data_IF_980429951521
#
_entry.id   IF_980429951521
#
_cell.length_a   1.000
_cell.length_b   1.000
_cell.length_c   1.000
_cell.angle_alpha   90.00
_cell.angle_beta   90.00
_cell.angle_gamma   90.00
#
_symmetry.space_group_name_H-M   'P 1'
#
loop_
_entity.id
_entity.type
_entity.pdbx_description
1 polymer ?
#
# COMPACT_ATOMS: atom_id res chain seq x y z
N UNK A 1 -1.99 -34.12 -4.20
CA UNK A 1 -1.53 -32.65 -3.61
C UNK A 1 -1.88 -31.76 -4.13
N UNK A 2 -3.12 -30.83 -4.28
CA UNK A 2 -3.68 -30.24 -4.57
C UNK A 2 -3.43 -28.97 -4.03
N UNK A 3 -2.71 -27.44 -4.87
CA UNK A 3 -1.76 -26.45 -4.18
C UNK A 3 -3.12 -25.47 -3.45
N UNK A 4 -2.79 -25.30 -2.01
CA UNK A 4 -3.37 -24.40 -1.29
C UNK A 4 -2.90 -23.04 -1.36
N UNK A 5 -4.08 -21.84 -0.38
CA UNK A 5 -3.33 -20.86 -0.78
C UNK A 5 -2.02 -20.55 -0.06
N UNK A 6 -1.69 -21.28 0.84
CA UNK A 6 -0.41 -21.27 1.17
C UNK A 6 0.97 -21.18 0.31
N UNK A 7 0.59 -22.27 -1.02
CA UNK A 7 1.53 -22.59 -2.39
C UNK A 7 1.32 -21.49 -2.63
N UNK A 8 0.20 -21.12 -3.00
CA UNK A 8 -0.05 -19.93 -4.15
C UNK A 8 0.67 -18.77 -3.64
N UNK A 9 0.50 -18.44 -2.31
CA UNK A 9 1.28 -17.28 -2.07
C UNK A 9 2.63 -17.31 -2.40
N UNK A 10 3.18 -18.28 -1.82
CA UNK A 10 4.89 -18.62 -1.92
C UNK A 10 5.15 -18.41 -3.14
N UNK A 11 4.47 -19.08 -4.10
CA UNK A 11 4.91 -19.41 -5.43
C UNK A 11 4.84 -17.66 -6.05
N UNK A 12 3.60 -16.88 -5.89
CA UNK A 12 3.31 -15.54 -6.23
C UNK A 12 4.57 -14.56 -5.21
N UNK A 13 4.68 -14.65 -4.03
CA UNK A 13 5.80 -14.20 -3.79
C UNK A 13 7.01 -14.17 -4.33
N UNK A 14 8.07 -15.05 -4.37
CA UNK A 14 8.67 -15.67 -5.90
C UNK A 14 8.76 -15.08 -6.89
N UNK A 15 7.71 -15.18 -7.85
CA UNK A 15 7.13 -14.45 -8.93
C UNK A 15 7.51 -12.60 -8.47
N UNK A 16 7.22 -12.53 -7.69
CA UNK A 16 7.24 -11.04 -7.07
C UNK A 16 8.81 -10.51 -7.06
N UNK A 17 9.44 -11.31 -6.14
CA UNK A 17 11.28 -10.83 -5.91
C UNK A 17 11.88 -11.28 -7.30
N UNK A 18 11.44 -12.18 -8.62
CA UNK A 18 12.09 -12.78 -9.33
C UNK A 18 11.44 -11.75 -10.55
N UNK A 19 10.98 -11.02 -10.37
CA UNK A 19 9.91 -9.90 -11.28
C UNK A 19 9.08 -10.70 -12.72
N UNK A 20 8.97 -11.63 -12.11
CA UNK A 20 8.15 -12.71 -13.25
C UNK A 20 6.81 -12.06 -13.44
N UNK A 21 6.57 -11.31 -13.92
CA UNK A 21 5.13 -10.28 -14.26
C UNK A 21 4.02 -11.22 -14.88
N UNK A 22 4.18 -11.81 -15.86
CA UNK A 22 3.29 -12.49 -16.68
C UNK A 22 3.15 -13.93 -16.09
N UNK A 23 4.21 -14.30 -15.87
CA UNK A 23 3.86 -16.19 -14.79
C UNK A 23 2.80 -15.73 -13.54
N UNK A 24 3.01 -14.41 -12.46
CA UNK A 24 2.58 -14.14 -11.77
C UNK A 24 1.23 -13.98 -12.07
N UNK A 25 0.51 -13.33 -12.67
CA UNK A 25 -0.32 -12.83 -13.63
C UNK A 25 -1.12 -14.04 -13.84
N UNK A 26 -0.77 -15.04 -14.74
CA UNK A 26 -1.00 -16.46 -14.82
C UNK A 26 -1.59 -17.12 -13.58
N UNK A 27 -0.62 -16.94 -12.56
CA UNK A 27 -0.89 -17.98 -11.50
C UNK A 27 -2.25 -17.39 -10.89
N UNK A 28 -2.44 -16.31 -10.66
CA UNK A 28 -2.98 -15.59 -9.72
C UNK A 28 -4.40 -15.81 -10.86
N UNK A 29 -4.41 -15.46 -11.55
CA UNK A 29 -5.60 -16.02 -12.73
C UNK A 29 -6.10 -17.29 -12.76
N UNK A 30 -5.35 -18.66 -11.97
CA UNK A 30 -5.74 -19.69 -12.31
C UNK A 30 -6.10 -19.87 -11.04
N UNK A 31 -6.37 -18.70 -9.56
CA UNK A 31 -6.98 -19.29 -8.09
C UNK A 31 -8.65 -18.90 -8.86
N UNK A 32 -9.37 -20.01 -7.65
CA UNK A 32 -10.76 -20.08 -7.94
C UNK A 32 -10.97 -18.67 -6.56
N UNK A 33 -10.17 -18.53 -5.32
CA UNK A 33 -10.83 -17.78 -4.52
C UNK A 33 -9.21 -17.06 -4.06
N UNK A 34 -9.02 -16.06 -4.42
CA UNK A 34 -7.77 -15.03 -4.02
C UNK A 34 -8.24 -14.27 -2.52
N UNK A 35 -6.91 -14.36 -1.64
CA UNK A 35 -7.32 -13.90 -0.55
C UNK A 35 -5.99 -12.80 -0.33
N UNK A 36 -5.90 -12.12 0.90
CA UNK A 36 -5.51 -10.85 0.75
C UNK A 36 -3.97 -10.91 1.01
N UNK A 37 -3.48 -12.49 1.13
CA UNK A 37 -1.97 -12.05 1.31
C UNK A 37 -1.82 -12.51 -0.58
N UNK A 38 -2.40 -13.04 -1.26
CA UNK A 38 -2.19 -13.23 -2.87
C UNK A 38 -2.31 -11.97 -3.53
N UNK A 39 -3.33 -11.17 -3.30
CA UNK A 39 -3.45 -9.49 -3.62
C UNK A 39 -2.37 -8.71 -3.23
N UNK A 40 -1.52 -9.12 -1.96
CA UNK A 40 -0.82 -8.28 -1.52
C UNK A 40 0.59 -8.59 -1.91
N UNK A 41 0.59 -10.20 -2.77
CA UNK A 41 2.06 -9.97 -3.71
C UNK A 41 1.64 -9.98 -4.75
N UNK A 42 0.64 -9.78 -5.50
CA UNK A 42 0.56 -9.46 -6.66
C UNK A 42 0.62 -8.10 -6.94
N UNK A 43 -0.12 -7.17 -6.14
CA UNK A 43 0.28 -5.75 -6.21
C UNK A 43 1.65 -5.66 -6.14
N UNK A 44 2.50 -5.90 -4.95
CA UNK A 44 3.21 -5.80 -5.00
C UNK A 44 4.56 -6.49 -6.04
N UNK A 45 3.95 -7.41 -6.88
CA UNK A 45 4.94 -7.50 -8.31
C UNK A 45 4.35 -6.77 -9.21
N UNK A 46 3.22 -5.91 -9.51
CA UNK A 46 2.89 -5.08 -10.09
C UNK A 46 3.57 -3.66 -10.21
N UNK A 47 3.84 -3.18 -8.53
CA UNK A 47 4.12 -2.53 -8.16
C UNK A 47 5.63 -1.81 -8.78
N UNK A 48 6.37 -3.09 -8.06
CA UNK A 48 8.14 -3.53 -8.21
C UNK A 48 8.13 -2.97 -10.15
N UNK A 49 7.33 -3.29 -10.40
CA UNK A 49 7.70 -3.26 -12.13
C UNK A 49 6.85 -2.21 -13.37
N UNK A 50 6.42 -1.20 -12.22
CA UNK A 50 6.44 -0.28 -12.47
C UNK A 50 4.91 0.11 -13.15
N UNK A 51 4.25 -1.05 -13.20
CA UNK A 51 2.99 -1.34 -13.55
C UNK A 51 1.58 -0.47 -12.90
N UNK A 52 1.70 0.42 -12.26
CA UNK A 52 0.78 1.56 -11.30
C UNK A 52 -0.39 1.10 -11.65
N UNK A 53 -0.74 1.64 -12.88
CA UNK A 53 -2.54 0.91 -13.35
C UNK A 53 -3.45 -0.04 -12.78
N UNK A 54 -2.49 -1.00 -13.36
CA UNK A 54 -2.51 -2.26 -13.05
C UNK A 54 -2.97 -2.62 -11.55
N UNK A 55 -1.72 -2.10 -10.57
CA UNK A 55 -1.80 -2.36 -9.36
C UNK A 55 -3.36 -1.76 -8.68
N UNK A 56 -3.39 -0.52 -9.24
CA UNK A 56 -4.18 0.16 -9.01
C UNK A 56 -5.95 -0.48 -9.47
N UNK A 57 -5.87 -0.93 -10.65
CA UNK A 57 -7.20 -2.09 -10.66
C UNK A 57 -7.59 -2.85 -9.88
N UNK A 58 -6.06 -3.34 -9.81
CA UNK A 58 -5.93 -4.67 -8.62
C UNK A 58 -6.49 -4.84 -6.92
N UNK A 59 -5.72 -3.29 -6.65
CA UNK A 59 -6.61 -3.18 -5.66
C UNK A 59 -8.16 -2.82 -5.29
N UNK A 60 -8.60 -2.10 -6.62
CA UNK A 60 -10.08 -1.61 -6.54
C UNK A 60 -10.69 -3.19 -6.99
N UNK A 61 -10.02 -4.37 -7.24
CA UNK A 61 -10.70 -5.55 -7.24
C UNK A 61 -11.30 -6.26 -6.21
N UNK A 62 -9.95 -6.48 -5.43
CA UNK A 62 -9.68 -6.73 -3.98
C UNK A 62 -10.31 -6.26 -2.98
N UNK A 63 -11.20 -4.53 -3.26
CA UNK A 63 -12.26 -4.35 -2.47
C UNK A 63 -13.34 -5.08 -2.56
N UNK A 64 -13.32 -5.51 -4.06
CA UNK A 64 -15.04 -6.28 -4.09
C UNK A 64 -14.78 -7.65 -3.69
N UNK A 65 -13.94 -8.28 -3.69
CA UNK A 65 -13.68 -9.71 -3.29
C UNK A 65 -13.44 -10.07 -2.12
N UNK A 66 -12.64 -9.67 -1.77
CA UNK A 66 -12.20 -9.51 -0.50
C UNK A 66 -12.27 -8.58 1.20
N UNK A 67 -13.41 -7.59 0.70
CA UNK A 67 -13.32 -6.60 1.45
C UNK A 67 -12.25 -5.51 1.35
N UNK A 68 -12.64 -4.19 1.97
CA UNK A 68 -11.54 -2.98 2.27
C UNK A 68 -10.39 -3.26 3.37
N UNK A 69 -9.26 -3.98 2.22
CA UNK A 69 -8.53 -4.22 2.92
C UNK A 69 -6.63 -3.26 3.08
N UNK A 70 -6.65 -2.87 4.02
CA UNK A 70 -5.21 -1.78 4.38
C UNK A 70 -4.18 -2.01 4.00
N UNK A 71 -3.78 -3.68 4.35
CA UNK A 71 -2.65 -4.08 3.83
C UNK A 71 -2.17 -3.88 1.95
N UNK A 72 -3.26 -4.49 1.33
CA UNK A 72 -3.26 -3.87 -0.45
C UNK A 72 -3.06 -2.32 -0.59
N UNK A 73 -4.00 -1.45 0.18
CA UNK A 73 -3.46 -0.43 -0.14
C UNK A 73 -2.06 -0.12 -0.19
N UNK A 74 -1.86 -0.12 1.41
CA UNK A 74 -0.13 -0.05 1.45
C UNK A 74 0.66 -0.82 0.35
N UNK A 75 0.51 -1.82 -0.11
CA UNK A 75 1.63 -1.79 -0.81
C UNK A 75 0.90 -1.22 -2.66
N UNK A 76 0.43 -0.46 -3.05
CA UNK A 76 -0.37 0.60 -4.24
C UNK A 76 0.91 1.58 -3.90
N UNK A 77 0.38 1.99 -2.42
CA UNK A 77 1.36 3.10 -1.84
C UNK A 77 3.15 3.19 -2.07
N UNK A 78 3.41 2.06 -1.31
CA UNK A 78 4.64 1.89 -1.45
C UNK A 78 5.58 2.18 -3.50
N UNK A 79 4.22 1.26 -3.98
CA UNK A 79 4.99 1.61 -5.61
C UNK A 79 4.41 2.82 -5.57
N UNK A 80 4.21 3.38 -5.61
CA UNK A 80 4.00 4.98 -6.42
C UNK A 80 4.94 5.99 -5.61
N UNK A 81 5.50 5.49 -4.06
CA UNK A 81 6.37 6.02 -3.81
C UNK A 81 7.73 5.76 -3.92
N UNK A 82 7.90 4.46 -4.89
CA UNK A 82 9.36 3.89 -5.72
C UNK A 82 9.35 4.81 -7.10
N UNK A 83 7.96 4.94 -7.28
CA UNK A 83 7.96 5.04 -8.95
C UNK A 83 8.07 6.94 -9.24
N UNK A 84 7.57 7.02 -7.97
CA UNK A 84 7.36 9.19 -8.14
C UNK A 84 5.96 9.51 -8.32
N UNK A 85 4.89 8.23 -8.41
CA UNK A 85 3.62 8.72 -8.93
C UNK A 85 2.85 9.49 -7.71
N UNK A 86 2.88 10.90 -7.71
CA UNK A 86 2.51 11.62 -7.08
C UNK A 86 0.79 12.04 -6.96
N UNK A 87 0.87 11.80 -8.46
CA UNK A 87 -1.00 11.56 -8.00
C UNK A 87 -1.59 10.65 -7.53
N UNK A 88 -1.06 9.66 -7.85
CA UNK A 88 -2.13 8.17 -7.50
C UNK A 88 -1.11 8.31 -5.80
N UNK A 89 -0.15 8.29 -5.42
CA UNK A 89 0.27 8.30 -3.61
C UNK A 89 -0.73 9.59 -3.40
N UNK A 90 -1.03 10.50 -3.30
CA UNK A 90 -2.03 11.56 -2.79
C UNK A 90 -3.36 10.70 -2.82
N UNK A 91 -3.74 10.21 -3.29
CA UNK A 91 -5.25 9.76 -3.78
C UNK A 91 -4.92 8.35 -2.01
N UNK A 92 -4.14 7.53 -2.67
CA UNK A 92 -3.79 6.66 -1.65
C UNK A 92 -3.60 6.65 0.17
N UNK A 93 -2.73 8.16 0.01
CA UNK A 93 -2.59 8.87 1.32
C UNK A 93 -3.79 9.06 2.20
N UNK A 94 -4.44 10.23 1.50
CA UNK A 94 -5.92 10.75 2.03
C UNK A 94 -7.02 9.29 2.31
N UNK A 95 -6.82 7.96 1.68
CA UNK A 95 -7.54 7.07 1.92
C UNK A 95 -7.37 6.35 3.09
N UNK A 96 -5.80 6.32 3.26
CA UNK A 96 -5.29 5.38 4.73
C UNK A 96 -4.96 6.43 6.23
N UNK A 97 -5.13 7.66 5.19
CA UNK A 97 -5.30 8.43 6.75
C UNK A 97 -6.70 8.61 7.04
N UNK A 98 -7.64 8.20 6.42
CA UNK A 98 -9.32 7.93 6.78
C UNK A 98 -9.06 6.90 7.58
N UNK A 99 -8.67 5.87 7.23
CA UNK A 99 -8.98 4.48 7.63
C UNK A 99 -8.50 4.47 8.56
N UNK A 100 -7.35 4.51 8.63
CA UNK A 100 -5.62 4.53 9.70
C UNK A 100 -5.63 5.40 11.00
N UNK A 101 -7.07 6.56 10.88
CA UNK A 101 -7.20 7.27 11.55
C UNK A 101 -5.33 8.15 11.92
N UNK A 102 -5.18 8.94 10.72
CA UNK A 102 -4.23 9.50 10.70
C UNK A 102 -2.74 8.68 11.25
N UNK A 103 -2.66 7.81 10.87
CA UNK A 103 -1.59 6.63 11.37
C UNK A 103 0.26 7.59 10.48
N UNK A 104 1.17 7.53 11.60
CA UNK A 104 1.99 8.51 11.50
C UNK A 104 3.26 7.92 9.91
N UNK A 105 3.02 6.84 9.57
CA UNK A 105 3.73 6.51 8.65
C UNK A 105 3.03 6.92 7.13
N UNK A 106 1.45 7.22 7.13
CA UNK A 106 1.07 7.16 6.24
C UNK A 106 1.99 8.92 5.57
N UNK A 107 2.22 9.78 6.42
CA UNK A 107 3.03 11.13 6.71
C UNK A 107 4.32 10.94 5.77
N UNK A 108 5.26 10.13 6.79
CA UNK A 108 6.50 9.85 6.28
C UNK A 108 6.53 9.35 5.05
N UNK A 109 5.29 8.66 4.29
CA UNK A 109 5.54 7.99 2.94
C UNK A 109 5.09 9.15 2.16
N UNK A 110 4.06 9.64 2.08
CA UNK A 110 3.60 10.89 1.44
C UNK A 110 4.34 12.30 1.35
N UNK A 111 5.44 12.36 2.69
CA UNK A 111 6.40 13.46 2.84
C UNK A 111 7.35 12.59 1.80
N UNK A 112 7.92 11.22 1.50
CA UNK A 112 8.68 11.06 0.58
C UNK A 112 8.69 10.74 -0.79
N UNK A 113 7.10 10.75 -1.12
CA UNK A 113 6.83 10.94 -2.33
C UNK A 113 7.08 12.44 -2.98
N UNK A 114 6.47 13.37 -1.94
CA UNK A 114 6.90 15.05 -2.10
C UNK A 114 8.31 15.32 -2.50
N UNK A 115 9.39 14.85 -1.64
CA UNK A 115 10.71 14.80 -1.77
C UNK A 115 11.38 14.58 -2.84
N UNK A 116 10.88 13.27 -3.47
CA UNK A 116 11.03 12.69 -4.65
C UNK A 116 10.95 13.36 -5.78
N UNK A 117 9.53 14.12 -6.05
CA UNK A 117 9.07 15.25 -6.57
C UNK A 117 10.03 16.72 -6.79
N UNK A 118 10.23 17.00 -5.93
CA UNK A 118 11.41 18.09 -5.15
C UNK A 118 10.41 18.69 -5.16
N UNK A 119 9.24 18.67 -4.52
CA UNK A 119 8.45 19.24 -3.73
C UNK A 119 8.38 19.71 -2.21
N UNK A 120 9.76 19.85 -1.99
CA UNK A 120 10.13 19.76 -0.67
C UNK A 120 9.89 20.68 0.45
N UNK A 121 8.78 21.72 0.00
CA UNK A 121 7.94 22.72 0.66
C UNK A 121 7.02 21.55 1.04
N UNK A 122 6.15 21.07 0.05
CA UNK A 122 5.10 20.34 0.27
C UNK A 122 5.50 18.90 1.34
N UNK A 123 6.59 18.30 1.11
CA UNK A 123 7.52 17.43 2.18
C UNK A 123 7.48 17.57 3.58
N UNK A 124 8.10 18.98 3.46
CA UNK A 124 8.37 19.62 5.12
C UNK A 124 7.04 19.64 5.62
N UNK A 125 5.68 20.67 5.01
CA UNK A 125 4.46 20.79 5.66
C UNK A 125 4.07 19.08 6.16
N UNK A 126 4.12 18.46 5.66
CA UNK A 126 3.57 16.92 5.95
C UNK A 126 4.31 16.26 7.23
N UNK A 127 5.40 16.69 7.32
CA UNK A 127 5.91 16.36 8.32
C UNK A 127 6.14 17.14 9.76
N UNK A 128 5.24 18.48 9.53
CA UNK A 128 4.72 19.42 10.53
C UNK A 128 3.64 18.94 11.05
N UNK A 129 2.35 18.59 10.17
CA UNK A 129 1.34 17.78 10.61
C UNK A 129 1.26 16.71 10.91
N UNK A 130 2.25 15.76 10.87
CA UNK A 130 2.57 14.56 11.44
C UNK A 130 3.28 14.86 12.85
N UNK A 131 4.32 15.87 13.70
CA UNK A 131 4.16 16.24 14.64
C UNK A 131 3.10 16.42 15.29
N UNK A 132 2.19 17.41 14.74
CA UNK A 132 1.33 18.12 15.60
C UNK A 132 0.26 16.90 15.76
N UNK A 133 -0.19 16.02 15.11
CA UNK A 133 -1.24 15.08 15.27
C UNK A 133 -0.74 13.97 16.42
N UNK A 134 0.75 13.69 16.46
CA UNK A 134 1.86 13.17 16.96
C UNK A 134 1.42 13.51 18.53
N UNK A 135 1.44 14.91 18.75
CA UNK A 135 1.36 15.88 20.12
C UNK A 135 -0.25 15.91 20.58
N UNK A 136 -0.73 15.67 19.81
CA UNK A 136 -2.27 15.64 20.33
C UNK A 136 -3.08 13.95 20.92
N UNK A 137 -2.53 12.94 20.25
CA UNK A 137 -2.39 11.72 20.50
C UNK A 137 -1.62 11.35 21.77
N UNK A 138 -0.34 12.07 22.38
CA UNK A 138 0.26 11.86 23.50
C UNK A 138 -0.80 12.84 24.56
N UNK A 139 -1.22 13.68 24.38
CA UNK A 139 -1.97 14.77 25.14
C UNK A 139 -3.36 13.66 25.70
N UNK A 140 -3.97 13.22 24.37
CA UNK A 140 -5.29 13.03 24.75
C UNK A 140 -5.24 11.34 25.33
N UNK A 141 -4.21 10.85 25.16
CA UNK A 141 -3.29 9.47 26.19
C UNK A 141 -3.55 9.96 27.34
N UNK A 142 -2.66 11.15 27.95
CA UNK A 142 -2.21 11.36 29.35
C UNK A 142 -3.22 11.99 30.12
N UNK A 143 -4.47 12.42 30.14
CA UNK A 143 -6.01 12.57 30.42
C UNK A 143 -6.37 11.31 30.81
N UNK A 144 -6.58 10.21 30.87
CA UNK A 144 -6.66 9.31 31.49
C UNK A 144 -6.63 8.31 32.49
N UNK A 145 -5.87 9.36 33.69
CA UNK A 145 -5.47 8.61 34.92
C UNK A 145 -5.70 9.89 35.52
N UNK A 146 -6.95 9.98 36.33
CA UNK A 146 -7.00 10.14 37.60
C UNK A 146 -8.69 9.79 38.38
#
# INVERSE_FOLDING_TARGET
>A
VDPDAATFAAVLSACSHAGLVEEGLEIFNSMVEPNVDHFSCLVDLLGRAGRLDEAESLVKMSEKSIGSRVDVWWGLFSACAAHGDLKLGKMVAKLLMEREKNDPSVFVQLSNIYAGAGLWKEAEETREAMKMIGAMKQRGCSWMRL
#
